data_IF_967332672552
#
_entry.id   IF_967332672552
#
_cell.length_a   1.000
_cell.length_b   1.000
_cell.length_c   1.000
_cell.angle_alpha   90.00
_cell.angle_beta   90.00
_cell.angle_gamma   90.00
#
_symmetry.space_group_name_H-M   'P 1'
#
loop_
_entity.id
_entity.type
_entity.pdbx_description
1 polymer ?
#
# COMPACT_ATOMS: atom_id res chain seq x y z
N UNK A 1 14.25 22.60 -4.98
CA UNK A 1 12.38 22.49 -5.24
C UNK A 1 12.76 21.06 -5.64
N UNK A 2 13.53 20.28 -6.10
CA UNK A 2 12.97 19.23 -6.59
C UNK A 2 13.01 17.62 -5.81
N UNK A 3 13.13 17.98 -4.53
CA UNK A 3 12.90 16.85 -3.39
C UNK A 3 11.08 17.01 -3.24
N UNK A 4 10.67 18.23 -3.13
CA UNK A 4 9.03 18.10 -2.53
C UNK A 4 8.53 17.71 -3.70
N UNK A 5 8.94 17.87 -4.68
CA UNK A 5 8.43 17.58 -6.66
C UNK A 5 8.29 16.07 -6.26
N UNK A 6 9.47 15.00 -5.97
CA UNK A 6 9.35 13.73 -5.86
C UNK A 6 8.61 13.13 -4.91
N UNK A 7 8.79 13.88 -3.77
CA UNK A 7 7.42 13.41 -2.41
C UNK A 7 5.98 13.15 -3.45
N UNK A 8 5.96 14.59 -3.52
CA UNK A 8 4.81 14.42 -4.42
C UNK A 8 4.04 13.42 -4.96
N UNK A 9 5.35 13.23 -6.37
CA UNK A 9 5.25 12.06 -7.28
C UNK A 9 5.00 10.59 -6.33
N UNK A 10 5.74 10.67 -5.56
CA UNK A 10 5.66 9.00 -4.28
C UNK A 10 4.36 8.95 -3.62
N UNK A 11 3.42 10.59 -3.33
CA UNK A 11 2.39 10.04 -2.35
C UNK A 11 1.74 9.34 -2.57
N UNK A 12 1.70 8.65 -3.65
CA UNK A 12 0.75 6.99 -3.74
C UNK A 12 1.15 5.99 -3.53
N UNK A 13 2.45 5.48 -3.32
CA UNK A 13 3.31 4.74 -2.79
C UNK A 13 3.36 4.79 -1.51
N UNK A 14 3.28 5.59 -0.80
CA UNK A 14 3.77 6.22 0.57
C UNK A 14 2.04 5.75 1.54
N UNK A 15 1.01 6.30 0.24
CA UNK A 15 -0.37 6.21 0.94
C UNK A 15 -0.15 4.37 0.59
N UNK A 16 -0.28 3.90 -0.29
CA UNK A 16 -0.34 2.15 -0.46
C UNK A 16 0.70 1.52 0.93
N UNK A 17 1.63 1.91 0.98
CA UNK A 17 2.72 1.37 2.77
C UNK A 17 2.15 1.93 3.46
N UNK A 18 1.76 2.78 3.86
CA UNK A 18 1.30 3.68 5.45
C UNK A 18 -0.04 3.51 5.88
N UNK A 19 -0.81 3.92 5.15
CA UNK A 19 -2.35 3.68 4.97
C UNK A 19 -3.10 2.31 4.53
N UNK A 20 -3.14 2.25 3.17
CA UNK A 20 -3.94 1.64 2.61
C UNK A 20 -3.30 -0.34 3.18
N UNK A 21 -1.69 -0.42 3.54
CA UNK A 21 -1.26 -1.52 4.30
C UNK A 21 -2.49 -1.92 5.67
N UNK A 22 -2.23 -1.06 6.90
CA UNK A 22 -2.90 -1.51 7.96
C UNK A 22 -4.14 -1.57 7.83
N UNK A 23 -4.60 -0.56 7.24
CA UNK A 23 -6.05 -0.74 6.95
C UNK A 23 -6.84 -2.22 6.53
N UNK A 24 -5.69 -2.98 5.04
CA UNK A 24 -5.89 -4.31 4.24
C UNK A 24 -5.52 -5.00 5.69
N UNK A 25 -4.74 -5.00 6.38
CA UNK A 25 -3.94 -6.12 7.38
C UNK A 25 -5.66 -6.28 8.64
N UNK A 26 -6.19 -5.12 9.01
CA UNK A 26 -7.08 -5.21 9.60
C UNK A 26 -8.31 -5.62 9.56
N UNK A 27 -8.98 -5.35 7.84
CA UNK A 27 -10.02 -6.32 7.47
C UNK A 27 -9.53 -7.24 7.39
N UNK A 28 -8.55 -7.86 6.90
CA UNK A 28 -7.82 -9.12 6.93
C UNK A 28 -8.11 -9.65 8.39
N UNK A 29 -7.85 -8.97 9.35
CA UNK A 29 -8.02 -9.83 10.79
C UNK A 29 -9.55 -10.12 11.51
N UNK A 30 -10.30 -8.71 10.52
CA UNK A 30 -11.68 -8.65 11.30
C UNK A 30 -12.57 -9.61 10.84
N UNK A 31 -12.07 -10.13 9.34
CA UNK A 31 -12.68 -11.41 8.04
C UNK A 31 -11.88 -12.91 8.74
N UNK A 32 -11.59 -12.80 10.07
CA UNK A 32 -9.90 -14.14 10.87
C UNK A 32 -9.67 -14.67 8.65
N UNK A 33 -9.16 -13.93 8.25
CA UNK A 33 -8.57 -14.11 6.73
C UNK A 33 -7.17 -14.51 7.55
N UNK A 34 -6.16 -15.98 7.42
CA UNK A 34 -5.52 -16.41 7.92
C UNK A 34 -4.72 -17.10 6.61
N UNK A 35 -3.40 -16.78 6.02
CA UNK A 35 -2.58 -17.63 5.25
C UNK A 35 -1.42 -18.45 6.12
N UNK A 36 -1.44 -19.78 5.15
CA UNK A 36 -1.04 -20.67 7.11
C UNK A 36 0.94 -20.16 6.48
N UNK A 37 1.36 -19.95 5.13
CA UNK A 37 2.94 -19.22 5.15
C UNK A 37 3.35 -17.88 5.24
N UNK A 38 1.97 -17.07 5.30
CA UNK A 38 2.19 -15.51 5.44
C UNK A 38 1.36 -14.77 6.30
N UNK A 39 2.00 -14.06 6.90
CA UNK A 39 1.00 -13.39 7.87
C UNK A 39 0.13 -12.30 6.94
N UNK A 40 -0.80 -11.61 7.82
CA UNK A 40 -1.36 -10.59 6.77
C UNK A 40 -1.34 -9.42 6.50
N UNK A 41 -0.07 -8.81 7.87
CA UNK A 41 0.04 -7.64 7.50
C UNK A 41 1.57 -7.60 5.75
N UNK A 42 2.29 -9.09 6.03
CA UNK A 42 3.13 -9.01 5.03
C UNK A 42 2.42 -9.30 3.53
N UNK A 43 1.38 -10.02 3.00
CA UNK A 43 0.32 -9.77 2.48
C UNK A 43 -0.69 -8.32 1.81
N UNK A 44 -0.87 -7.74 2.72
CA UNK A 44 -1.19 -6.08 3.04
C UNK A 44 -0.57 -5.12 2.56
N UNK A 45 1.15 -5.40 2.67
CA UNK A 45 2.16 -4.59 2.51
C UNK A 45 2.19 -5.23 1.17
N UNK A 46 2.44 -6.24 0.46
CA UNK A 46 2.70 -6.17 -0.72
C UNK A 46 1.38 -5.80 -1.59
N UNK A 47 0.38 -5.65 -1.61
CA UNK A 47 -0.83 -5.43 -2.23
C UNK A 47 -0.79 -3.87 -1.91
N UNK A 48 -0.37 -3.18 -0.99
CA UNK A 48 -0.34 -1.86 -0.79
C UNK A 48 1.36 -1.13 -1.59
N UNK A 49 1.72 -1.65 -1.30
CA UNK A 49 3.28 -1.48 -2.34
C UNK A 49 2.93 -1.49 -3.78
N UNK A 50 2.37 -3.14 -4.33
CA UNK A 50 2.21 -2.88 -5.86
C UNK A 50 0.79 -1.88 -6.18
N UNK A 51 -0.12 -1.29 -5.36
CA UNK A 51 -0.98 -0.51 -6.08
C UNK A 51 -0.63 0.73 -6.09
N UNK A 52 0.29 1.01 -4.67
CA UNK A 52 0.87 2.68 -4.46
C UNK A 52 2.13 2.90 -5.96
N UNK A 53 2.42 1.72 -5.76
CA UNK A 53 3.63 1.67 -6.91
C UNK A 53 3.16 1.99 -8.55
N UNK A 54 2.13 1.47 -8.58
CA UNK A 54 0.91 1.32 -9.70
C UNK A 54 0.45 2.76 -10.23
N UNK A 55 -0.02 3.12 -9.39
CA UNK A 55 -0.56 4.90 -9.03
C UNK A 55 0.15 5.75 -8.99
N UNK A 56 1.65 5.55 -9.15
CA UNK A 56 2.83 6.64 -9.01
C UNK A 56 3.26 6.22 -10.19
N UNK A 57 3.11 5.33 -10.84
CA UNK A 57 3.61 5.33 -12.61
C UNK A 57 2.67 5.52 -13.17
N UNK A 58 1.36 5.19 -13.46
CA UNK A 58 -0.13 6.18 -14.39
C UNK A 58 -0.07 7.77 -13.24
N UNK A 59 0.45 8.04 -12.61
CA UNK A 59 0.20 9.39 -12.23
C UNK A 59 -1.20 9.68 -11.89
N UNK A 60 -1.93 8.90 -11.50
CA UNK A 60 -3.26 8.56 -11.30
C UNK A 60 -3.79 7.53 -10.28
N UNK A 61 -4.58 7.87 -9.28
CA UNK A 61 -5.48 6.53 -8.13
C UNK A 61 -6.35 5.64 -8.68
N UNK A 62 -6.80 5.82 -9.89
CA UNK A 62 -8.05 5.17 -10.50
C UNK A 62 -7.39 4.69 -11.72
#
# INVERSE_FOLDING_TARGET
>A
MQIISFLNKCGPLFFGVFILTPVLSEIMNLYNFSLPFISNIVLSLFIGFFWGLIATIKGRWI
#
